data_IF_197819368137
#
_entry.id   IF_197819368137
#
_cell.length_a   1.000
_cell.length_b   1.000
_cell.length_c   1.000
_cell.angle_alpha   90.00
_cell.angle_beta   90.00
_cell.angle_gamma   90.00
#
_symmetry.space_group_name_H-M   'P 1'
#
loop_
_entity.id
_entity.type
_entity.pdbx_description
1 polymer ?
#
# COMPACT_ATOMS: atom_id res chain seq x y z
N UNK A 1 -54.54 14.93 25.01
CA UNK A 1 -54.75 15.37 23.35
C UNK A 1 -53.46 14.66 22.75
N UNK A 2 -53.32 13.40 22.14
CA UNK A 2 -51.82 13.71 21.30
C UNK A 2 -52.14 13.59 19.62
N UNK A 3 -51.49 14.62 19.27
CA UNK A 3 -51.06 15.07 18.37
C UNK A 3 -49.95 14.18 17.18
N UNK A 4 -50.72 13.46 16.58
CA UNK A 4 -49.32 12.39 16.21
C UNK A 4 -49.19 13.70 14.86
N UNK A 5 -48.34 14.30 14.64
CA UNK A 5 -47.96 14.93 13.27
C UNK A 5 -47.75 13.61 12.57
N UNK A 6 -47.92 13.19 11.71
CA UNK A 6 -47.57 12.48 10.31
C UNK A 6 -46.28 12.88 9.40
N UNK A 7 -45.97 12.43 9.90
CA UNK A 7 -44.73 12.69 8.86
C UNK A 7 -44.98 12.89 7.12
N UNK A 8 -44.61 14.46 6.52
CA UNK A 8 -44.86 14.47 5.59
C UNK A 8 -44.15 13.66 4.80
N UNK A 9 -44.70 13.40 3.13
CA UNK A 9 -44.23 13.00 2.06
C UNK A 9 -42.84 13.28 1.50
N UNK A 10 -42.69 14.83 1.63
CA UNK A 10 -41.41 15.57 1.02
C UNK A 10 -40.33 15.22 2.43
N UNK A 11 -40.84 15.06 3.46
CA UNK A 11 -39.75 14.71 4.26
C UNK A 11 -39.38 13.96 4.60
N UNK A 12 -40.00 12.81 4.23
CA UNK A 12 -39.83 11.21 4.02
C UNK A 12 -38.33 11.26 2.67
N UNK A 13 -38.80 11.62 1.71
CA UNK A 13 -38.30 11.86 0.31
C UNK A 13 -37.06 12.70 0.98
N UNK A 14 -36.70 13.74 1.44
CA UNK A 14 -35.60 14.29 1.90
C UNK A 14 -35.31 13.21 2.87
N UNK A 15 -35.34 13.11 3.61
CA UNK A 15 -34.55 11.97 4.92
C UNK A 15 -33.76 10.80 3.96
N UNK A 16 -34.61 10.34 3.23
CA UNK A 16 -34.69 9.22 2.15
C UNK A 16 -33.25 9.81 1.10
N UNK A 17 -33.26 11.08 0.63
CA UNK A 17 -32.33 11.21 -0.16
C UNK A 17 -30.88 11.50 0.60
N UNK A 18 -31.07 12.08 2.20
CA UNK A 18 -30.04 12.83 2.81
C UNK A 18 -29.28 11.05 3.05
N UNK A 19 -30.11 9.89 3.56
CA UNK A 19 -29.60 8.53 4.26
C UNK A 19 -28.68 7.86 2.82
N UNK A 20 -29.60 8.05 1.56
CA UNK A 20 -28.70 7.42 0.44
C UNK A 20 -27.20 8.55 -0.01
N UNK A 21 -27.79 9.72 -0.01
CA UNK A 21 -25.97 10.38 -0.16
C UNK A 21 -25.18 10.03 0.56
N UNK A 22 -25.43 10.25 1.83
CA UNK A 22 -24.83 10.22 3.42
C UNK A 22 -23.74 8.26 3.03
N UNK A 23 -24.67 7.42 3.22
CA UNK A 23 -24.42 5.73 2.44
C UNK A 23 -23.43 5.91 1.33
N UNK A 24 -23.97 6.78 0.35
CA UNK A 24 -22.70 6.16 -0.76
C UNK A 24 -21.52 7.21 -0.59
N UNK A 25 -21.64 8.33 -0.08
CA UNK A 25 -20.23 9.22 0.34
C UNK A 25 -19.58 7.85 1.60
N UNK A 26 -20.12 7.84 2.13
CA UNK A 26 -19.74 6.25 3.14
C UNK A 26 -19.33 5.56 2.42
N UNK A 27 -19.39 4.77 1.60
CA UNK A 27 -19.04 3.85 0.73
C UNK A 27 -18.01 3.98 -0.47
N UNK A 28 -18.33 5.45 -1.21
CA UNK A 28 -16.93 5.90 -1.67
C UNK A 28 -15.77 6.19 -0.39
N UNK A 29 -15.71 6.50 0.93
CA UNK A 29 -14.79 6.50 1.80
C UNK A 29 -14.02 5.49 2.09
N UNK A 30 -14.63 4.67 2.15
CA UNK A 30 -14.38 2.93 2.78
C UNK A 30 -13.70 2.16 1.28
N UNK A 31 -13.93 2.73 0.26
CA UNK A 31 -13.16 1.67 -1.33
C UNK A 31 -11.63 2.58 -0.68
N UNK A 32 -11.57 4.14 -0.65
CA UNK A 32 -10.34 4.70 -0.63
C UNK A 32 -9.76 4.64 0.39
N UNK A 33 -10.00 3.85 1.31
CA UNK A 33 -9.44 3.75 2.88
C UNK A 33 -8.82 2.38 2.67
N UNK A 34 -9.58 1.52 2.02
CA UNK A 34 -8.81 0.21 1.61
C UNK A 34 -7.97 -0.03 0.83
N UNK A 35 -7.91 1.04 0.00
CA UNK A 35 -6.76 0.75 -1.12
C UNK A 35 -5.56 1.60 -0.11
N UNK A 36 -5.49 2.77 0.59
CA UNK A 36 -4.59 3.54 1.15
C UNK A 36 -4.12 2.05 2.34
N UNK A 37 -4.72 1.62 2.61
CA UNK A 37 -4.49 0.23 3.65
C UNK A 37 -3.37 -0.83 2.76
N UNK A 38 -3.96 -1.25 1.75
CA UNK A 38 -3.85 -2.53 1.32
C UNK A 38 -2.33 -2.08 0.97
N UNK A 39 -2.27 -0.40 0.41
CA UNK A 39 -0.15 0.02 -0.13
C UNK A 39 0.30 0.19 1.03
N UNK A 40 -0.11 0.22 1.57
CA UNK A 40 0.06 0.61 3.22
C UNK A 40 1.25 -0.61 3.60
N UNK A 41 0.11 -1.75 3.72
CA UNK A 41 0.47 -2.99 3.84
C UNK A 41 1.31 -3.73 3.05
N UNK A 42 1.29 -3.52 1.74
CA UNK A 42 2.76 -3.87 1.22
C UNK A 42 4.10 -3.53 0.83
N UNK A 43 3.86 -2.18 1.19
CA UNK A 43 4.60 -1.21 1.91
C UNK A 43 5.65 -1.44 2.81
N UNK A 44 4.53 -1.90 4.03
CA UNK A 44 5.44 -2.34 5.09
C UNK A 44 6.05 -3.36 4.85
N UNK A 45 5.38 -4.51 4.57
CA UNK A 45 6.18 -6.31 4.01
C UNK A 45 7.10 -5.68 2.96
N UNK A 46 7.51 -5.27 1.87
CA UNK A 46 8.40 -4.79 1.25
C UNK A 46 9.46 -4.51 1.95
N UNK A 47 9.26 -2.98 2.89
CA UNK A 47 10.38 -2.90 3.70
C UNK A 47 11.69 -3.98 4.74
N UNK A 48 9.94 -4.51 5.53
CA UNK A 48 10.67 -5.50 6.53
C UNK A 48 11.69 -6.47 5.75
N UNK A 49 11.36 -6.81 4.36
CA UNK A 49 11.85 -8.03 3.29
C UNK A 49 13.14 -7.17 2.86
N UNK A 50 12.77 -5.96 2.96
CA UNK A 50 14.60 -5.28 2.40
C UNK A 50 15.17 -5.18 3.19
N UNK A 51 14.98 -4.91 4.29
CA UNK A 51 15.82 -5.01 5.99
C UNK A 51 16.21 -6.17 5.91
N UNK A 52 15.61 -7.21 6.12
CA UNK A 52 15.97 -8.89 6.38
C UNK A 52 17.11 -9.23 5.22
N UNK A 53 16.62 -8.81 3.98
CA UNK A 53 17.75 -9.60 2.67
C UNK A 53 19.01 -8.73 3.15
N UNK A 54 19.33 -6.92 3.71
CA UNK A 54 20.10 -6.34 3.76
C UNK A 54 21.28 -7.08 5.15
N UNK A 55 20.17 -7.70 6.12
CA UNK A 55 21.15 -7.87 7.10
C UNK A 55 21.38 -9.22 7.21
N UNK A 56 20.91 -10.19 5.47
CA UNK A 56 21.43 -11.40 5.59
C UNK A 56 22.76 -11.10 4.48
N UNK A 57 22.35 -10.22 3.72
CA UNK A 57 23.66 -9.87 2.51
C UNK A 57 24.70 -9.68 3.60
N UNK A 58 24.98 -8.49 4.64
CA UNK A 58 26.34 -7.81 5.41
C UNK A 58 26.43 -9.00 6.14
N UNK A 59 25.16 -10.33 6.09
CA UNK A 59 25.78 -11.52 7.18
C UNK A 59 26.48 -12.64 6.04
N UNK A 60 26.79 -12.35 4.68
CA UNK A 60 26.81 -13.52 3.64
C UNK A 60 25.95 -14.59 3.99
N UNK A 61 24.99 -14.47 4.15
CA UNK A 61 23.84 -15.58 4.17
C UNK A 61 22.98 -15.64 2.71
N UNK A 62 22.35 -16.63 2.06
CA UNK A 62 21.27 -16.19 1.39
C UNK A 62 20.20 -15.63 1.09
N UNK A 63 19.90 -14.71 0.35
CA UNK A 63 18.71 -13.83 0.25
C UNK A 63 17.43 -14.64 0.30
N UNK A 64 16.87 -14.15 0.84
CA UNK A 64 15.36 -15.25 1.05
C UNK A 64 14.44 -14.48 -0.08
N UNK A 65 14.17 -15.63 -0.70
CA UNK A 65 12.88 -16.05 -2.18
C UNK A 65 11.91 -15.49 -1.49
N UNK A 66 11.26 -14.54 -2.64
CA UNK A 66 10.27 -13.46 -2.67
C UNK A 66 9.08 -14.33 -3.18
N UNK A 67 8.43 -14.60 -2.57
CA UNK A 67 6.63 -14.98 -2.96
C UNK A 67 6.05 -13.87 -3.58
N UNK A 68 5.34 -13.94 -4.75
CA UNK A 68 4.67 -12.68 -5.44
C UNK A 68 3.45 -12.72 -4.22
N UNK A 69 3.18 -10.89 -4.48
CA UNK A 69 3.30 -10.08 -5.71
C UNK A 69 5.14 -9.48 -5.80
N UNK A 70 6.03 -9.64 -4.75
CA UNK A 70 7.35 -9.18 -4.69
C UNK A 70 8.61 -9.64 -5.36
N UNK A 71 9.63 -8.65 -5.98
CA UNK A 71 10.52 -9.29 -6.67
C UNK A 71 11.62 -8.44 -6.34
N UNK A 72 13.01 -8.98 -6.24
CA UNK A 72 14.15 -8.84 -5.73
C UNK A 72 15.23 -8.33 -7.15
N UNK A 73 15.74 -7.55 -7.34
CA UNK A 73 16.72 -7.36 -7.94
C UNK A 73 18.01 -6.75 -7.13
N UNK A 74 19.59 -7.33 -7.29
CA UNK A 74 20.25 -7.20 -6.58
C UNK A 74 21.64 -6.25 -7.90
N UNK A 75 21.98 -5.14 -8.01
CA UNK A 75 22.68 -4.50 -8.96
C UNK A 75 24.15 -4.42 -7.97
N UNK A 76 25.43 -4.69 -8.56
CA UNK A 76 26.36 -4.47 -8.12
C UNK A 76 26.67 -2.82 -8.55
N UNK A 77 27.12 -2.00 -7.51
CA UNK A 77 27.70 -0.52 -7.77
C UNK A 77 28.90 -0.61 -7.34
N UNK A 78 29.90 0.65 -7.90
CA UNK A 78 31.08 0.96 -7.80
C UNK A 78 31.60 0.75 -6.00
N UNK A 79 30.38 1.14 -4.76
CA UNK A 79 30.38 1.29 -3.45
C UNK A 79 30.26 0.29 -3.23
N UNK A 80 29.88 -0.62 -3.71
CA UNK A 80 29.13 -2.21 -2.74
C UNK A 80 27.89 -2.70 -3.70
N UNK A 81 26.75 -3.30 -3.52
CA UNK A 81 25.71 -3.58 -3.57
C UNK A 81 24.02 -2.99 -3.32
N UNK A 82 23.45 -2.78 -4.55
CA UNK A 82 22.47 -2.13 -3.97
C UNK A 82 21.48 -3.10 -4.11
N UNK A 83 20.15 -3.39 -3.10
CA UNK A 83 19.13 -4.02 -3.54
C UNK A 83 17.86 -3.42 -3.87
N UNK A 84 17.03 -4.00 -4.33
CA UNK A 84 15.69 -3.08 -4.86
C UNK A 84 14.68 -3.84 -4.42
N UNK A 85 14.04 -3.99 -4.06
CA UNK A 85 12.72 -4.68 -4.15
C UNK A 85 11.41 -4.08 -4.81
N UNK A 86 10.61 -4.64 -5.50
CA UNK A 86 9.65 -4.52 -6.62
C UNK A 86 7.98 -5.04 -6.48
N UNK A 87 7.14 -3.96 -6.13
CA UNK A 87 5.95 -4.99 -5.95
C UNK A 87 4.70 -4.22 -6.69
N UNK A 88 3.26 -5.14 -6.91
CA UNK A 88 2.50 -4.68 -7.91
C UNK A 88 2.67 -4.77 -9.49
N UNK A 89 2.06 -4.56 -10.26
CA UNK A 89 2.52 -4.18 -11.92
C UNK A 89 3.36 -2.77 -12.09
N UNK A 90 4.45 -2.85 -12.93
CA UNK A 90 4.86 -1.82 -13.99
C UNK A 90 3.66 -0.93 -14.45
N UNK A 91 3.36 -0.01 -13.53
CA UNK A 91 2.40 1.08 -14.41
C UNK A 91 3.39 1.23 -15.53
N UNK A 92 2.92 1.43 -16.74
CA UNK A 92 3.66 2.01 -17.84
C UNK A 92 4.16 3.01 -18.14
N UNK A 93 3.76 3.93 -16.99
CA UNK A 93 3.76 5.62 -17.05
C UNK A 93 5.25 5.73 -15.74
N UNK A 94 6.22 6.34 -16.66
CA UNK A 94 7.04 6.64 -16.31
C UNK A 94 7.86 7.21 -15.26
N UNK A 95 6.50 7.87 -14.30
CA UNK A 95 6.71 9.05 -13.68
C UNK A 95 6.69 8.37 -12.02
N UNK A 96 6.06 7.43 -11.67
CA UNK A 96 6.22 6.99 -10.01
C UNK A 96 6.76 5.99 -9.46
N UNK A 97 7.65 6.07 -8.88
CA UNK A 97 7.82 5.64 -7.90
C UNK A 97 7.28 4.68 -7.14
N UNK A 98 5.63 4.04 -7.20
CA UNK A 98 5.06 3.57 -6.33
C UNK A 98 5.51 2.58 -5.65
N UNK A 99 5.88 1.72 -6.20
CA UNK A 99 6.07 0.31 -5.78
C UNK A 99 7.69 -0.12 -5.66
N UNK A 100 8.58 0.87 -5.49
CA UNK A 100 10.05 0.27 -5.62
C UNK A 100 10.68 1.19 -4.08
N UNK A 101 11.72 0.00 -3.16
CA UNK A 101 12.54 0.25 -2.20
C UNK A 101 13.80 -0.27 -2.72
N UNK A 102 14.58 0.83 -2.32
CA UNK A 102 15.72 0.25 -2.15
C UNK A 102 17.06 0.70 -1.51
N UNK A 103 18.18 -0.11 -1.47
CA UNK A 103 19.02 0.04 -0.35
C UNK A 103 20.37 0.06 -0.51
N UNK A 104 20.94 0.89 -0.60
CA UNK A 104 22.82 0.53 -0.75
C UNK A 104 23.16 -0.43 0.21
N UNK A 105 24.10 -0.80 0.03
CA UNK A 105 25.25 -1.54 1.30
C UNK A 105 26.31 -1.09 0.57
N UNK A 106 27.20 -0.95 1.96
CA UNK A 106 28.85 -0.78 1.65
C UNK A 106 29.33 -2.28 2.02
N UNK A 107 30.21 -2.37 1.05
CA UNK A 107 31.14 -3.63 1.43
C UNK A 107 32.38 -3.35 2.24
N UNK A 108 32.06 -4.01 3.52
CA UNK A 108 33.16 -4.17 4.37
C UNK A 108 34.03 -5.13 4.06
N UNK A 109 35.25 -4.24 3.35
CA UNK A 109 36.11 -5.70 3.76
C UNK A 109 36.40 -6.36 5.47
N UNK A 110 36.09 -7.18 5.34
CA UNK A 110 36.66 -7.76 6.52
C UNK A 110 37.37 -9.59 6.40
#
# INVERSE_FOLDING_TARGET
>A
MKIAYGFSLIELLITLLLVTVISFALLQQQWQINQLFYRAVQRSFAMILLDNNSERLLAHQPLIDTQEPFTFKQTPTSKGITLEIFWGFEMSDSSSSCCKLQRETMRNYG
#
